data_IF_989169748578
#
_entry.id   IF_989169748578
#
_cell.length_a   1.000
_cell.length_b   1.000
_cell.length_c   1.000
_cell.angle_alpha   90.00
_cell.angle_beta   90.00
_cell.angle_gamma   90.00
#
_symmetry.space_group_name_H-M   'P 1'
#
loop_
_entity.id
_entity.type
_entity.pdbx_description
1 polymer ?
#
# COMPACT_ATOMS: atom_id res chain seq x y z
N UNK A 1 -5.52 23.58 19.27
CA UNK A 1 -4.80 22.85 17.93
C UNK A 1 -5.80 21.88 17.34
N UNK A 2 -6.19 22.33 16.33
CA UNK A 2 -7.33 21.99 15.13
C UNK A 2 -6.77 20.77 15.03
N UNK A 3 -7.22 19.60 14.78
CA UNK A 3 -6.86 18.58 14.81
C UNK A 3 -6.98 17.83 13.04
N UNK A 4 -5.44 17.99 12.58
CA UNK A 4 -5.33 17.56 11.19
C UNK A 4 -6.51 16.43 10.41
N UNK A 5 -7.35 15.89 11.13
CA UNK A 5 -8.54 15.31 10.68
C UNK A 5 -9.63 15.92 10.30
N UNK A 6 -9.44 17.02 11.47
CA UNK A 6 -10.73 17.72 11.30
C UNK A 6 -10.62 18.69 10.62
N UNK A 7 -9.27 19.06 9.83
CA UNK A 7 -9.11 20.41 8.63
C UNK A 7 -8.94 19.48 7.40
N UNK A 8 -9.10 17.99 7.39
CA UNK A 8 -9.04 16.94 6.12
C UNK A 8 -10.82 16.90 5.61
N UNK A 9 -11.45 17.37 7.37
CA UNK A 9 -13.10 17.29 6.72
C UNK A 9 -13.81 18.33 6.01
N UNK A 10 -13.11 19.65 6.47
CA UNK A 10 -13.23 21.23 5.32
C UNK A 10 -12.99 20.76 4.52
N UNK A 11 -12.33 19.86 3.41
CA UNK A 11 -11.80 19.38 1.87
C UNK A 11 -12.75 19.04 1.23
N UNK A 12 -13.10 19.88 -0.16
CA UNK A 12 -14.13 19.11 -0.55
C UNK A 12 -13.94 17.90 -0.99
N UNK A 13 -15.20 16.99 -1.23
CA UNK A 13 -14.98 15.65 -1.41
C UNK A 13 -14.42 14.98 -2.89
N UNK A 14 -14.07 15.55 -4.14
CA UNK A 14 -12.97 15.45 -4.73
C UNK A 14 -11.28 15.60 -4.56
N UNK A 15 -11.28 16.28 -3.37
CA UNK A 15 -10.02 16.61 -3.50
C UNK A 15 -9.48 15.76 -2.00
N UNK A 16 -10.96 15.17 -1.08
CA UNK A 16 -10.92 14.38 0.11
C UNK A 16 -10.51 12.57 -0.42
N UNK A 17 -10.80 12.38 -1.79
CA UNK A 17 -10.93 11.42 -2.26
C UNK A 17 -9.63 10.97 -3.05
N UNK A 18 -9.30 12.27 -3.87
CA UNK A 18 -8.16 12.27 -4.35
C UNK A 18 -6.54 11.86 -3.41
N UNK A 19 -7.10 12.31 -2.22
CA UNK A 19 -5.66 11.84 -1.08
C UNK A 19 -5.99 10.95 -0.44
N UNK A 20 -7.18 10.26 -0.58
CA UNK A 20 -7.93 8.92 0.41
C UNK A 20 -6.99 7.76 -0.30
N UNK A 21 -7.01 7.95 -2.44
CA UNK A 21 -6.75 7.16 -3.06
C UNK A 21 -4.93 7.73 -3.40
N UNK A 22 -4.19 8.42 -3.39
CA UNK A 22 -2.68 8.93 -3.29
C UNK A 22 -2.56 8.21 -2.06
N UNK A 23 -3.11 8.20 -0.90
CA UNK A 23 -2.67 7.29 0.44
C UNK A 23 -2.75 5.86 0.28
N UNK A 24 -3.32 5.54 -0.55
CA UNK A 24 -3.91 3.84 -0.16
C UNK A 24 -2.85 3.49 -1.27
N UNK A 25 -2.27 4.53 -2.53
CA UNK A 25 -1.58 3.94 -3.27
C UNK A 25 -0.23 3.79 -2.70
N UNK A 26 0.03 5.09 -1.84
CA UNK A 26 1.74 4.91 -0.92
C UNK A 26 1.44 3.71 -0.60
N UNK A 27 0.50 3.27 0.68
CA UNK A 27 0.59 2.06 1.47
C UNK A 27 0.70 0.73 0.96
N UNK A 28 0.15 0.49 -0.36
CA UNK A 28 0.13 -0.52 -1.05
C UNK A 28 1.63 -0.97 -1.88
N UNK A 29 2.04 0.08 -2.39
CA UNK A 29 3.27 0.04 -2.80
C UNK A 29 4.67 0.10 -1.67
N UNK A 30 4.31 0.37 -0.10
CA UNK A 30 4.96 0.14 0.85
C UNK A 30 5.02 -0.99 1.02
N UNK A 31 3.64 -1.73 1.10
CA UNK A 31 3.76 -3.20 1.53
C UNK A 31 3.98 -4.14 0.62
N UNK A 32 3.88 -4.13 -0.41
CA UNK A 32 4.69 -4.85 -2.02
C UNK A 32 6.24 -4.44 -1.56
N UNK A 33 6.61 -3.71 -1.32
CA UNK A 33 7.67 -3.31 -1.20
C UNK A 33 8.58 -4.47 -0.13
N UNK A 34 7.93 -3.88 1.10
CA UNK A 34 8.26 -4.93 2.11
C UNK A 34 8.27 -6.30 2.04
N UNK A 35 6.90 -6.88 1.26
CA UNK A 35 6.67 -8.35 0.93
C UNK A 35 7.76 -8.40 0.31
N UNK A 36 7.98 -7.99 -0.88
CA UNK A 36 9.12 -8.77 -1.45
C UNK A 36 10.46 -8.53 -0.65
N UNK A 37 10.78 -7.76 0.00
CA UNK A 37 12.07 -8.08 0.78
C UNK A 37 11.89 -9.30 1.74
N UNK A 38 10.45 -9.37 2.27
CA UNK A 38 10.39 -10.25 2.79
C UNK A 38 10.25 -12.39 2.29
N UNK A 39 10.43 -12.13 0.59
CA UNK A 39 10.33 -13.00 -0.24
C UNK A 39 11.54 -13.87 -0.35
N UNK A 40 11.32 -15.03 -0.16
CA UNK A 40 12.93 -15.98 -0.77
C UNK A 40 13.36 -15.28 -1.87
N UNK A 41 14.65 -15.67 -2.30
CA UNK A 41 15.58 -14.93 -3.52
C UNK A 41 14.32 -15.38 -4.76
N UNK A 42 14.08 -16.91 -4.66
CA UNK A 42 13.60 -17.63 -6.20
C UNK A 42 12.02 -16.95 -6.12
N UNK A 43 11.41 -16.54 -4.84
CA UNK A 43 9.74 -16.38 -5.36
C UNK A 43 9.61 -15.17 -5.27
N UNK A 44 10.82 -13.93 -4.94
CA UNK A 44 10.91 -12.69 -4.83
C UNK A 44 11.44 -12.08 -6.66
N UNK A 45 11.87 -13.26 -7.48
CA UNK A 45 12.25 -13.20 -8.91
C UNK A 45 10.79 -13.21 -9.43
N UNK A 46 10.31 -14.46 -9.29
CA UNK A 46 8.77 -14.61 -9.95
C UNK A 46 8.26 -13.44 -9.67
N UNK A 47 7.82 -13.17 -8.67
CA UNK A 47 7.17 -11.75 -8.12
C UNK A 47 7.67 -10.92 -9.04
N UNK A 48 8.49 -10.27 -9.09
CA UNK A 48 9.11 -9.04 -9.82
C UNK A 48 9.00 -8.92 -11.77
N UNK A 49 9.12 -10.56 -12.19
CA UNK A 49 8.37 -10.92 -13.33
C UNK A 49 6.87 -10.68 -13.53
N UNK A 50 6.05 -11.05 -12.79
CA UNK A 50 4.53 -10.90 -12.29
C UNK A 50 4.10 -9.82 -12.69
N UNK A 51 4.73 -8.64 -11.59
CA UNK A 51 4.71 -7.15 -11.43
C UNK A 51 5.35 -6.23 -12.43
N UNK A 52 6.00 -6.35 -13.48
CA UNK A 52 6.53 -5.85 -14.63
C UNK A 52 5.36 -6.23 -15.80
N UNK A 53 4.52 -7.24 -15.90
CA UNK A 53 3.69 -7.74 -16.80
C UNK A 53 2.28 -7.38 -16.66
N UNK A 54 2.38 -5.91 -17.56
CA UNK A 54 1.44 -5.02 -18.12
C UNK A 54 0.25 -5.64 -18.63
N UNK A 55 0.17 -6.91 -19.14
CA UNK A 55 -1.06 -7.26 -19.35
C UNK A 55 -1.95 -8.38 -18.56
N UNK A 56 -0.83 -8.65 -17.20
CA UNK A 56 -1.48 -9.67 -16.43
C UNK A 56 -2.47 -8.45 -15.36
N UNK A 57 -3.11 -8.85 -15.37
CA UNK A 57 -4.17 -8.53 -14.24
C UNK A 57 -3.90 -8.17 -12.71
N UNK A 58 -4.45 -7.06 -11.92
CA UNK A 58 -3.49 -6.71 -10.32
C UNK A 58 -4.28 -7.98 -10.17
N UNK A 59 -5.47 -8.52 -10.06
CA UNK A 59 -5.90 -9.84 -9.10
C UNK A 59 -5.16 -10.53 -9.29
N UNK A 60 -4.82 -11.20 -10.43
CA UNK A 60 -3.34 -12.05 -10.24
C UNK A 60 -1.95 -11.73 -9.57
N UNK A 61 -1.60 -10.87 -9.74
CA UNK A 61 -0.58 -10.02 -8.85
C UNK A 61 -0.60 -9.66 -7.41
N UNK A 62 -2.09 -9.56 -6.93
CA UNK A 62 -2.89 -9.79 -5.74
C UNK A 62 -2.96 -11.09 -5.29
N UNK A 63 -3.36 -12.47 -5.83
CA UNK A 63 -3.61 -13.61 -5.46
C UNK A 63 -2.13 -14.29 -5.06
N UNK A 64 -1.33 -13.82 -5.87
CA UNK A 64 0.19 -14.23 -6.23
C UNK A 64 0.83 -14.06 -4.03
N UNK A 65 0.80 -12.52 -3.91
CA UNK A 65 0.57 -11.86 -2.90
C UNK A 65 0.09 -12.40 -1.79
N UNK A 66 -1.02 -13.37 -2.16
CA UNK A 66 -1.64 -14.04 -0.55
C UNK A 66 -1.15 -15.26 -0.76
N UNK A 67 -1.19 -16.26 -1.58
CA UNK A 67 -0.45 -17.38 -1.79
C UNK A 67 1.20 -17.46 -0.91
N UNK A 68 2.21 -16.50 -1.38
CA UNK A 68 3.27 -16.51 -1.45
C UNK A 68 3.60 -15.98 -0.09
N UNK A 69 3.14 -14.75 0.32
CA UNK A 69 2.97 -13.50 1.78
C UNK A 69 1.23 -13.48 2.49
N UNK A 70 1.61 -14.42 3.46
CA UNK A 70 0.18 -14.65 4.01
C UNK A 70 0.18 -13.63 5.37
N UNK A 71 1.17 -12.96 5.67
CA UNK A 71 1.53 -11.91 5.89
C UNK A 71 1.14 -10.68 5.58
N UNK A 72 1.08 -10.71 4.16
CA UNK A 72 0.62 -9.38 3.24
C UNK A 72 -0.09 -8.07 3.79
N UNK A 73 -1.46 -8.81 4.18
CA UNK A 73 -2.77 -8.30 4.50
C UNK A 73 -2.20 -7.59 5.82
N UNK A 74 -0.85 -7.72 6.81
CA UNK A 74 -0.71 -7.30 8.01
C UNK A 74 0.19 -5.98 7.59
N UNK A 75 0.97 -6.04 6.50
CA UNK A 75 2.00 -5.02 6.16
C UNK A 75 1.56 -3.72 5.17
N UNK A 76 0.06 -4.17 4.52
CA UNK A 76 -0.72 -2.50 4.70
C UNK A 76 -1.48 -2.08 5.48
N UNK A 77 -1.92 -2.51 6.57
CA UNK A 77 -1.87 -2.32 7.99
C UNK A 77 -0.98 -1.69 8.45
N UNK A 78 -0.02 -2.33 8.88
CA UNK A 78 0.89 -1.89 9.18
C UNK A 78 2.05 0.05 8.58
N UNK A 79 2.02 -0.26 7.38
CA UNK A 79 2.12 1.10 6.11
C UNK A 79 1.35 2.02 6.71
N UNK A 80 -0.45 1.60 7.14
CA UNK A 80 -1.05 2.52 6.99
C UNK A 80 -1.29 3.32 8.13
N UNK A 81 -0.45 2.91 9.06
CA UNK A 81 -0.19 2.88 10.62
C UNK A 81 1.16 4.03 10.69
N UNK A 82 1.61 3.53 9.81
CA UNK A 82 3.25 4.43 9.60
C UNK A 82 2.96 5.98 9.12
N UNK A 83 2.52 5.39 8.06
CA UNK A 83 1.69 6.86 7.27
C UNK A 83 0.43 7.60 8.19
N UNK A 84 -0.10 7.42 8.88
CA UNK A 84 -0.66 7.87 9.45
C UNK A 84 0.34 8.86 10.97
N UNK A 85 1.08 7.98 11.32
CA UNK A 85 2.75 8.65 12.31
C UNK A 85 3.00 9.77 12.16
N UNK A 86 3.38 9.40 10.29
CA UNK A 86 4.32 10.06 9.39
C UNK A 86 3.39 11.85 9.62
N UNK A 87 2.10 11.69 8.80
CA UNK A 87 1.30 12.68 8.77
C UNK A 87 0.49 13.59 10.24
N UNK A 88 0.95 12.97 10.98
CA UNK A 88 0.47 13.54 12.47
C UNK A 88 1.79 14.03 13.62
N UNK A 89 2.93 14.21 12.51
CA UNK A 89 4.15 14.40 13.34
C UNK A 89 4.62 15.89 12.44
N UNK A 90 4.45 16.16 11.47
CA UNK A 90 4.57 17.55 10.62
C UNK A 90 3.65 18.89 11.40
#
# INVERSE_FOLDING_TARGET
MTDPLDLFNLLPEEDRDKISADAQHIILLRAIKRAHDAMSPKVAERFLKLFHDVNLDDQIKLAFLEEYMPDFPKFILQEAENLRKELSRG
#
